data_IF_223090056212
#
_entry.id   IF_223090056212
#
_cell.length_a   1.000
_cell.length_b   1.000
_cell.length_c   1.000
_cell.angle_alpha   90.00
_cell.angle_beta   90.00
_cell.angle_gamma   90.00
#
_symmetry.space_group_name_H-M   'P 1'
#
loop_
_entity.id
_entity.type
_entity.pdbx_description
1 polymer ?
#
# COMPACT_ATOMS: atom_id res chain seq x y z
N UNK A 1 -65.98 -74.53 -29.45
CA UNK A 1 -64.60 -75.03 -28.66
C UNK A 1 -63.56 -74.18 -29.25
N UNK A 2 -63.34 -73.37 -28.34
CA UNK A 2 -61.72 -72.26 -28.39
C UNK A 2 -60.80 -72.69 -27.89
N UNK A 3 -59.74 -73.36 -28.29
CA UNK A 3 -58.69 -74.03 -27.68
C UNK A 3 -57.32 -72.71 -27.54
N UNK A 4 -57.54 -72.34 -25.86
CA UNK A 4 -56.49 -70.95 -25.12
C UNK A 4 -54.74 -71.48 -25.20
N UNK A 5 -54.52 -71.37 -26.06
CA UNK A 5 -52.86 -71.63 -26.54
C UNK A 5 -51.86 -70.73 -25.07
N UNK A 6 -51.12 -71.57 -24.37
CA UNK A 6 -50.41 -70.95 -23.10
C UNK A 6 -49.69 -70.30 -23.44
N UNK A 7 -48.62 -70.53 -24.75
CA UNK A 7 -47.45 -69.89 -24.92
C UNK A 7 -47.39 -67.97 -24.98
N UNK A 8 -48.77 -67.47 -25.09
CA UNK A 8 -48.91 -66.08 -24.90
C UNK A 8 -48.28 -65.35 -23.56
N UNK A 9 -48.48 -66.07 -22.65
CA UNK A 9 -48.58 -65.67 -20.84
C UNK A 9 -47.05 -65.35 -20.68
N UNK A 10 -46.36 -66.87 -21.25
CA UNK A 10 -45.25 -66.74 -20.76
C UNK A 10 -43.85 -65.80 -21.31
N UNK A 11 -44.58 -64.79 -22.81
CA UNK A 11 -43.24 -64.34 -23.70
C UNK A 11 -43.48 -62.64 -22.81
N UNK A 12 -44.99 -62.28 -22.03
CA UNK A 12 -45.26 -61.37 -21.78
C UNK A 12 -44.71 -60.83 -20.50
N UNK A 13 -44.77 -62.08 -19.53
CA UNK A 13 -43.32 -61.65 -18.34
C UNK A 13 -42.40 -62.10 -18.79
N UNK A 14 -41.98 -62.44 -19.53
CA UNK A 14 -40.10 -62.36 -19.72
C UNK A 14 -40.08 -60.71 -19.96
N UNK A 15 -40.82 -60.20 -20.87
CA UNK A 15 -40.79 -58.80 -21.21
C UNK A 15 -40.67 -57.69 -20.23
N UNK A 16 -41.74 -57.94 -19.38
CA UNK A 16 -41.58 -57.14 -18.01
C UNK A 16 -40.52 -57.69 -17.18
N UNK A 17 -40.07 -58.50 -17.33
CA UNK A 17 -38.97 -59.11 -15.96
C UNK A 17 -37.43 -58.05 -16.79
N UNK A 18 -37.33 -58.09 -17.95
CA UNK A 18 -36.34 -58.21 -18.51
C UNK A 18 -36.17 -55.94 -18.81
N UNK A 19 -37.00 -55.28 -18.78
CA UNK A 19 -37.52 -53.88 -18.59
C UNK A 19 -37.49 -53.74 -17.08
N UNK A 20 -38.01 -54.38 -16.34
CA UNK A 20 -37.52 -54.62 -14.56
C UNK A 20 -36.36 -54.45 -14.42
N UNK A 21 -35.44 -55.53 -14.79
CA UNK A 21 -34.25 -55.34 -14.38
C UNK A 21 -32.99 -54.47 -15.26
N UNK A 22 -33.67 -53.93 -16.29
CA UNK A 22 -32.73 -52.79 -17.06
C UNK A 22 -32.98 -51.41 -16.45
N UNK A 23 -34.36 -51.32 -15.82
CA UNK A 23 -34.81 -50.39 -15.10
C UNK A 23 -33.54 -50.23 -13.92
N UNK A 24 -33.95 -51.48 -12.51
CA UNK A 24 -33.20 -50.93 -11.58
C UNK A 24 -31.55 -51.10 -12.15
N UNK A 25 -31.25 -51.30 -13.11
CA UNK A 25 -29.82 -51.38 -13.33
C UNK A 25 -29.31 -49.73 -13.57
N UNK A 26 -30.17 -48.67 -14.25
CA UNK A 26 -30.13 -48.24 -14.77
C UNK A 26 -30.20 -46.84 -13.15
N UNK A 27 -30.76 -47.31 -12.30
CA UNK A 27 -30.99 -46.50 -11.11
C UNK A 27 -29.86 -46.94 -10.22
N UNK A 28 -29.17 -47.85 -10.05
CA UNK A 28 -27.87 -48.10 -9.06
C UNK A 28 -26.20 -47.35 -10.49
N UNK A 29 -26.81 -47.07 -11.52
CA UNK A 29 -25.54 -46.70 -12.15
C UNK A 29 -25.41 -45.08 -11.69
N UNK A 30 -26.77 -44.70 -11.46
CA UNK A 30 -26.43 -42.57 -10.78
C UNK A 30 -26.31 -42.91 -9.75
N UNK A 31 -26.62 -43.80 -8.78
CA UNK A 31 -26.03 -43.47 -7.11
C UNK A 31 -24.37 -44.01 -7.06
N UNK A 32 -23.35 -43.41 -8.02
CA UNK A 32 -22.27 -44.25 -7.86
C UNK A 32 -21.39 -43.57 -8.12
N UNK A 33 -21.83 -42.15 -9.01
CA UNK A 33 -20.82 -41.36 -9.48
C UNK A 33 -21.06 -39.25 -8.72
N UNK A 34 -21.14 -39.71 -7.31
CA UNK A 34 -20.88 -38.27 -6.44
C UNK A 34 -19.15 -38.02 -6.14
N UNK A 35 -18.42 -38.97 -6.32
CA UNK A 35 -17.13 -39.11 -6.09
C UNK A 35 -16.35 -39.05 -6.82
N UNK A 36 -16.93 -38.93 -8.43
CA UNK A 36 -15.94 -39.27 -9.48
C UNK A 36 -15.88 -37.71 -10.60
N UNK A 37 -16.40 -36.98 -10.25
CA UNK A 37 -16.97 -35.49 -10.83
C UNK A 37 -16.02 -34.83 -10.31
N UNK A 38 -15.96 -34.84 -8.89
CA UNK A 38 -14.88 -33.64 -8.84
C UNK A 38 -13.33 -34.66 -8.28
N UNK A 39 -12.36 -34.75 -9.11
CA UNK A 39 -11.48 -34.95 -8.67
C UNK A 39 -10.57 -33.78 -8.11
N UNK A 40 -10.54 -34.34 -6.92
CA UNK A 40 -9.55 -33.52 -5.98
C UNK A 40 -8.34 -33.59 -6.85
N UNK A 41 -7.64 -32.01 -7.05
CA UNK A 41 -6.86 -31.42 -8.21
C UNK A 41 -5.70 -31.80 -6.85
N UNK A 42 -4.50 -33.37 -7.83
CA UNK A 42 -3.87 -33.80 -7.35
C UNK A 42 -2.84 -32.67 -7.43
N UNK A 43 -2.27 -31.61 -8.02
CA UNK A 43 -1.50 -30.67 -8.05
C UNK A 43 -1.93 -29.35 -7.13
N UNK A 44 -3.23 -29.49 -6.34
CA UNK A 44 -3.46 -28.27 -5.88
C UNK A 44 -3.20 -28.33 -4.66
N UNK A 45 -2.18 -27.54 -4.01
CA UNK A 45 -1.97 -27.15 -2.57
C UNK A 45 -3.45 -26.97 -1.88
N UNK A 46 -4.21 -27.56 -1.13
CA UNK A 46 -5.33 -26.88 -0.27
C UNK A 46 -5.18 -25.96 0.78
N UNK A 47 -6.40 -25.41 1.27
CA UNK A 47 -5.86 -24.28 1.98
C UNK A 47 -5.30 -24.73 3.44
N UNK A 48 -6.39 -26.35 3.90
CA UNK A 48 -5.92 -27.19 4.81
C UNK A 48 -4.31 -27.52 5.39
N UNK A 49 -3.98 -27.56 4.15
CA UNK A 49 -2.24 -28.03 3.45
C UNK A 49 -1.36 -27.10 3.82
N UNK A 50 -1.73 -25.70 3.38
CA UNK A 50 -0.74 -24.50 2.86
C UNK A 50 -0.44 -24.07 4.82
N UNK A 51 -0.86 -24.07 5.65
CA UNK A 51 -1.00 -23.45 6.70
C UNK A 51 -1.09 -24.68 8.49
N UNK A 52 -0.07 -25.33 8.51
CA UNK A 52 -0.14 -26.52 9.46
C UNK A 52 0.55 -26.37 10.43
N UNK A 53 1.91 -25.56 10.47
CA UNK A 53 2.98 -25.35 11.35
C UNK A 53 3.62 -23.82 11.62
N UNK A 54 4.57 -24.19 12.68
CA UNK A 54 5.16 -22.46 12.27
C UNK A 54 6.16 -22.34 11.39
N UNK A 55 6.57 -22.91 10.45
CA UNK A 55 7.49 -22.70 9.05
C UNK A 55 6.59 -22.21 8.77
N UNK A 56 5.22 -22.95 8.30
CA UNK A 56 4.46 -22.66 6.94
C UNK A 56 3.79 -21.23 7.44
N UNK A 57 3.41 -20.92 8.73
CA UNK A 57 2.80 -19.92 8.61
C UNK A 57 3.97 -18.51 8.65
N UNK A 58 5.70 -19.09 8.30
CA UNK A 58 6.49 -17.64 8.37
C UNK A 58 6.47 -17.77 7.11
N UNK A 59 6.06 -18.95 5.95
CA UNK A 59 5.96 -18.56 4.44
C UNK A 59 4.88 -17.84 4.28
N UNK A 60 3.54 -18.13 4.82
CA UNK A 60 2.45 -16.63 4.95
C UNK A 60 2.89 -15.57 4.94
N UNK A 61 3.38 -15.33 6.06
CA UNK A 61 3.98 -14.03 6.75
C UNK A 61 4.90 -13.35 5.52
N UNK A 62 5.91 -14.23 4.84
CA UNK A 62 6.80 -13.65 3.68
C UNK A 62 5.94 -13.31 2.40
N UNK A 63 4.87 -14.02 2.58
CA UNK A 63 3.88 -13.17 0.86
C UNK A 63 3.53 -12.38 1.50
N UNK A 64 3.12 -11.91 2.48
CA UNK A 64 2.03 -11.23 3.72
C UNK A 64 3.21 -9.48 3.21
N UNK A 65 4.39 -9.87 3.08
CA UNK A 65 5.70 -9.02 3.24
C UNK A 65 5.69 -8.62 1.75
N UNK A 66 6.12 -9.81 0.77
CA UNK A 66 5.45 -9.92 -0.73
C UNK A 66 4.42 -8.42 -0.73
N UNK A 67 3.19 -8.41 -0.18
CA UNK A 67 1.97 -7.67 -0.56
C UNK A 67 2.85 -5.94 -0.62
N UNK A 68 3.15 -6.12 0.86
CA UNK A 68 3.47 -4.65 1.42
C UNK A 68 4.69 -4.29 0.06
N UNK A 69 5.89 -4.67 0.04
CA UNK A 69 6.36 -4.43 -0.90
C UNK A 69 5.63 -4.32 -2.62
N UNK A 70 4.83 -4.95 -3.37
CA UNK A 70 4.07 -4.69 -4.50
C UNK A 70 2.96 -3.19 -4.00
N UNK A 71 3.17 -2.62 -2.95
CA UNK A 71 2.22 -1.44 -2.51
C UNK A 71 3.50 -0.47 -2.87
N UNK A 72 4.43 -0.60 -3.34
CA UNK A 72 5.52 0.43 -2.90
C UNK A 72 5.40 1.38 -4.13
N UNK A 73 5.63 0.93 -5.45
CA UNK A 73 5.60 1.69 -6.88
C UNK A 73 3.92 2.27 -6.81
N UNK A 74 3.10 1.71 -6.91
CA UNK A 74 1.94 1.88 -7.06
C UNK A 74 1.85 3.54 -5.69
N UNK A 75 2.37 2.78 -4.43
CA UNK A 75 2.09 4.40 -3.82
C UNK A 75 2.87 5.76 -4.16
N UNK A 76 4.10 5.63 -4.76
CA UNK A 76 4.76 6.66 -4.97
C UNK A 76 4.56 7.29 -6.82
N UNK A 77 3.21 6.62 -7.46
CA UNK A 77 2.77 7.11 -8.57
C UNK A 77 0.88 8.11 -8.18
N UNK A 78 0.89 7.13 -7.12
CA UNK A 78 -0.80 8.08 -6.32
C UNK A 78 0.02 8.86 -5.60
N UNK A 79 1.19 9.08 -4.81
CA UNK A 79 1.64 10.30 -4.10
C UNK A 79 2.18 11.57 -4.55
N UNK A 80 3.20 10.84 -5.48
CA UNK A 80 3.64 11.95 -6.48
C UNK A 80 3.47 12.58 -7.90
N UNK A 81 2.64 11.33 -8.49
CA UNK A 81 2.45 11.62 -9.57
C UNK A 81 1.17 12.43 -9.78
N UNK A 82 -0.15 12.19 -8.84
CA UNK A 82 -1.17 13.41 -8.67
C UNK A 82 -0.56 14.66 -8.00
N UNK A 83 0.77 14.41 -7.72
CA UNK A 83 1.05 16.09 -7.16
C UNK A 83 1.67 16.90 -8.27
N UNK A 84 2.69 17.80 -7.51
CA UNK A 84 3.33 18.80 -8.13
C UNK A 84 5.15 18.09 -8.54
N UNK A 85 4.88 16.99 -8.72
CA UNK A 85 6.38 16.38 -8.29
C UNK A 85 7.04 15.07 -9.66
N UNK A 86 5.85 14.77 -9.94
CA UNK A 86 6.12 13.87 -11.16
C UNK A 86 5.14 13.83 -12.17
N UNK A 87 5.65 13.42 -13.79
CA UNK A 87 4.82 13.79 -14.99
C UNK A 87 5.02 12.62 -15.93
N UNK A 88 4.58 12.04 -16.28
CA UNK A 88 4.92 11.03 -17.91
C UNK A 88 5.86 11.59 -18.37
N UNK A 89 6.10 10.87 -19.05
CA UNK A 89 7.64 10.80 -20.44
C UNK A 89 7.30 10.17 -21.28
N UNK A 90 6.56 8.92 -20.75
CA UNK A 90 6.70 7.53 -22.37
C UNK A 90 5.53 7.69 -22.66
N UNK A 91 5.30 6.37 -22.74
CA UNK A 91 3.89 6.64 -23.75
C UNK A 91 2.66 5.00 -23.16
N UNK A 92 3.24 4.67 -22.26
CA UNK A 92 1.91 4.33 -21.05
C UNK A 92 0.80 5.01 -20.57
N UNK A 93 0.10 4.80 -21.42
CA UNK A 93 -1.63 5.47 -21.47
C UNK A 93 -1.73 5.54 -20.06
N UNK A 94 -1.96 5.03 -18.62
CA UNK A 94 -1.94 4.93 -17.39
C UNK A 94 -1.21 5.91 -17.11
N UNK A 95 -0.13 6.28 -17.43
CA UNK A 95 0.28 7.24 -17.08
C UNK A 95 -0.18 8.85 -17.18
N UNK A 96 0.09 8.78 -18.46
CA UNK A 96 -0.27 9.79 -19.12
C UNK A 96 -2.08 10.34 -18.75
N UNK A 97 -2.83 9.54 -18.31
CA UNK A 97 -3.90 9.47 -17.72
C UNK A 97 -3.97 10.52 -16.36
N UNK A 98 -3.07 9.82 -15.39
CA UNK A 98 -2.88 10.34 -14.48
C UNK A 98 -2.03 12.01 -14.42
N UNK A 99 -1.06 12.16 -15.28
CA UNK A 99 -0.75 13.54 -15.76
C UNK A 99 -1.27 14.58 -15.87
N UNK A 100 -2.25 14.34 -16.82
CA UNK A 100 -2.95 15.16 -17.70
C UNK A 100 -4.52 15.36 -16.67
N UNK A 101 -4.86 14.79 -15.55
CA UNK A 101 -5.78 14.50 -14.45
C UNK A 101 -7.42 14.60 -15.56
N UNK A 102 -6.93 13.09 -16.67
CA UNK A 102 -8.11 12.58 -17.73
C UNK A 102 -8.18 11.11 -16.94
N UNK A 103 -8.16 10.67 -15.52
CA UNK A 103 -7.87 9.44 -15.34
C UNK A 103 -9.27 8.86 -15.24
N UNK A 104 -9.55 7.46 -16.25
CA UNK A 104 -10.33 6.58 -16.28
C UNK A 104 -10.73 5.34 -15.13
N UNK A 105 -12.02 4.95 -15.22
CA UNK A 105 -12.35 4.01 -14.01
C UNK A 105 -11.84 2.50 -14.61
N UNK A 106 -10.81 2.68 -15.58
CA UNK A 106 -10.11 1.58 -16.81
C UNK A 106 -8.26 2.05 -16.36
N UNK A 107 -8.30 2.71 -15.44
CA UNK A 107 -6.63 3.21 -15.40
C UNK A 107 -5.77 1.69 -14.86
N UNK A 108 -4.86 1.46 -15.38
CA UNK A 108 -4.21 0.52 -15.19
C UNK A 108 -3.52 0.20 -13.86
N UNK A 109 -3.14 1.68 -13.53
CA UNK A 109 -2.61 2.49 -12.45
C UNK A 109 -3.74 2.16 -10.82
N UNK A 110 -5.35 2.69 -11.19
CA UNK A 110 -5.67 2.79 -9.98
C UNK A 110 -6.27 0.93 -9.97
N UNK A 111 -6.43 0.15 -10.93
CA UNK A 111 -6.66 -0.99 -10.93
C UNK A 111 -5.46 -2.08 -10.06
N UNK A 112 -3.88 -1.45 -10.11
CA UNK A 112 -2.97 -2.13 -9.32
C UNK A 112 -3.08 -2.20 -8.03
N UNK A 113 -2.96 -0.64 -7.65
CA UNK A 113 -2.80 -0.19 -5.98
C UNK A 113 -4.59 -0.84 -5.46
N UNK A 114 -5.31 -0.94 -6.10
CA UNK A 114 -6.54 -1.74 -5.57
C UNK A 114 -5.87 -3.33 -5.14
N UNK A 115 -6.05 -3.23 -6.33
CA UNK A 115 -5.64 -5.20 -6.80
C UNK A 115 -4.86 -5.18 -5.72
N UNK A 116 -3.43 -4.95 -5.05
CA UNK A 116 -2.74 -5.28 -4.51
C UNK A 116 -2.90 -5.43 -3.07
N UNK A 117 -3.69 -4.18 -2.55
CA UNK A 117 -4.59 -4.03 -1.44
C UNK A 117 -5.23 -4.83 -0.90
N UNK A 118 -5.78 -5.57 -1.97
CA UNK A 118 -6.92 -6.71 -1.42
C UNK A 118 -6.77 -8.23 -1.63
N UNK A 119 -5.58 -8.34 -2.57
CA UNK A 119 -4.94 -9.49 -2.76
C UNK A 119 -4.12 -9.64 -1.49
N UNK A 120 -3.60 -8.38 -0.57
CA UNK A 120 -2.66 -8.57 0.51
C UNK A 120 -4.16 -8.69 1.76
N UNK A 121 -4.98 -8.20 1.69
CA UNK A 121 -6.23 -8.29 2.62
C UNK A 121 -6.10 -10.17 2.64
N UNK A 122 -6.64 -10.22 2.00
CA UNK A 122 -7.04 -12.05 1.54
C UNK A 122 -5.68 -12.78 2.55
N UNK A 123 -4.64 -12.68 1.59
CA UNK A 123 -3.68 -13.47 2.85
C UNK A 123 -3.25 -13.23 3.93
N UNK A 124 -3.43 -12.02 4.43
CA UNK A 124 -3.67 -11.55 5.83
C UNK A 124 -4.73 -12.70 6.70
N UNK A 125 -5.85 -12.27 5.61
CA UNK A 125 -7.56 -13.29 6.36
C UNK A 125 -7.26 -14.27 6.24
N UNK A 126 -6.78 -15.50 5.16
CA UNK A 126 -6.34 -16.85 5.31
C UNK A 126 -4.94 -17.09 6.59
N UNK A 127 -4.09 -16.08 6.55
CA UNK A 127 -3.14 -16.16 7.96
C UNK A 127 -4.21 -16.20 9.15
N UNK A 128 -5.01 -15.34 9.38
CA UNK A 128 -5.43 -14.56 10.28
C UNK A 128 -6.86 -16.03 10.56
N UNK A 129 -7.03 -16.18 10.15
CA UNK A 129 -8.34 -17.18 10.16
C UNK A 129 -7.78 -19.20 10.50
N UNK A 130 -6.40 -19.20 9.98
CA UNK A 130 -5.66 -20.54 10.06
C UNK A 130 -5.15 -20.26 11.35
N UNK A 131 -4.35 -19.07 12.27
CA UNK A 131 -3.18 -18.86 12.95
C UNK A 131 -3.38 -19.61 14.37
N UNK A 132 -4.65 -20.06 14.39
CA UNK A 132 -5.21 -20.34 15.71
C UNK A 132 -4.70 -21.86 15.96
N UNK A 133 -5.08 -22.53 14.78
CA UNK A 133 -4.68 -24.04 14.20
C UNK A 133 -3.36 -24.40 14.05
N UNK A 134 -2.66 -23.73 13.86
CA UNK A 134 -1.13 -23.87 13.92
C UNK A 134 -0.63 -24.48 14.74
N UNK A 135 0.23 -25.68 14.99
CA UNK A 135 1.11 -26.27 15.50
C UNK A 135 2.34 -25.99 15.58
N UNK A 136 2.71 -25.73 16.90
CA UNK A 136 4.56 -25.74 17.21
C UNK A 136 4.75 -23.92 17.32
N UNK A 137 3.80 -22.99 17.30
CA UNK A 137 3.56 -22.05 17.91
C UNK A 137 3.70 -20.79 19.44
N UNK A 138 4.55 -21.03 19.87
CA UNK A 138 4.74 -20.47 21.13
C UNK A 138 3.64 -18.60 21.27
N UNK A 139 3.08 -18.83 22.05
CA UNK A 139 2.05 -17.37 22.31
C UNK A 139 2.69 -15.80 21.49
N UNK A 140 3.64 -16.22 22.02
CA UNK A 140 4.40 -14.62 21.68
C UNK A 140 4.95 -14.52 19.96
N UNK A 141 5.65 -15.90 19.48
CA UNK A 141 5.30 -16.27 17.54
C UNK A 141 4.15 -15.70 17.16
N UNK A 142 3.26 -16.21 17.39
CA UNK A 142 1.73 -16.20 17.43
C UNK A 142 1.64 -14.75 17.30
N UNK A 143 1.01 -13.90 18.57
CA UNK A 143 1.08 -13.02 18.87
C UNK A 143 1.99 -11.97 18.04
N UNK A 144 3.40 -12.22 17.49
CA UNK A 144 4.16 -11.69 16.55
C UNK A 144 3.29 -11.81 14.92
N UNK A 145 3.14 -12.85 14.56
CA UNK A 145 2.37 -13.21 13.33
C UNK A 145 1.62 -12.22 13.08
N UNK A 146 0.49 -12.55 13.80
CA UNK A 146 -0.79 -11.63 13.91
C UNK A 146 -0.37 -10.34 13.50
N UNK A 147 0.62 -9.43 14.28
CA UNK A 147 0.80 -8.47 14.43
C UNK A 147 1.19 -7.70 13.06
N UNK A 148 2.21 -8.54 12.24
CA UNK A 148 3.26 -8.17 11.09
C UNK A 148 1.79 -8.22 10.01
N UNK A 149 0.69 -8.86 10.22
CA UNK A 149 -0.14 -9.33 9.10
C UNK A 149 -1.44 -8.04 9.42
N UNK A 150 -1.53 -7.78 10.41
CA UNK A 150 -2.27 -6.51 10.72
C UNK A 150 -2.19 -5.17 10.19
N UNK A 151 -0.45 -5.39 10.82
CA UNK A 151 0.24 -4.03 10.37
C UNK A 151 0.00 -3.80 9.03
N UNK A 152 0.52 -4.93 8.24
CA UNK A 152 0.38 -4.77 6.63
C UNK A 152 -1.02 -4.47 6.22
N UNK A 153 -2.03 -4.60 6.92
CA UNK A 153 -3.47 -4.77 6.20
C UNK A 153 -3.78 -3.58 6.30
N UNK A 154 -3.62 -2.66 7.90
CA UNK A 154 -4.14 -1.98 7.87
C UNK A 154 -3.23 -0.73 7.10
N UNK A 155 -1.83 -1.25 6.93
CA UNK A 155 -1.31 -0.28 6.05
C UNK A 155 -1.43 -0.12 4.80
N UNK A 156 -2.37 -1.43 4.03
CA UNK A 156 -3.24 -1.52 2.87
C UNK A 156 -4.08 0.00 2.46
N UNK A 157 -5.22 -0.69 4.08
CA UNK A 157 -6.23 0.19 4.16
C UNK A 157 -6.33 1.72 4.44
N UNK A 158 -5.55 1.54 4.81
CA UNK A 158 -4.85 3.57 4.62
C UNK A 158 -4.47 4.24 3.68
N UNK A 159 -3.80 3.28 3.18
CA UNK A 159 -3.49 3.76 1.61
C UNK A 159 -4.58 3.91 0.63
N UNK A 160 -5.69 2.74 0.40
CA UNK A 160 -6.87 2.97 -0.07
C UNK A 160 -7.74 4.38 0.40
N UNK A 161 -8.05 4.11 1.58
CA UNK A 161 -8.63 5.38 2.11
C UNK A 161 -8.38 6.86 1.58
N UNK A 162 -6.85 7.00 1.57
CA UNK A 162 -6.61 8.30 0.87
C UNK A 162 -6.59 8.55 -0.02
N UNK A 163 -6.57 7.03 -0.92
CA UNK A 163 -6.56 7.35 -2.24
C UNK A 163 -7.84 6.95 -2.96
N UNK A 164 -9.06 6.23 -2.57
CA UNK A 164 -10.14 6.17 -3.11
C UNK A 164 -11.11 6.44 -2.56
N UNK A 165 -11.09 7.00 -1.41
CA UNK A 165 -12.33 7.51 -0.08
C UNK A 165 -12.57 6.10 0.56
N UNK A 166 -14.39 5.94 0.26
CA UNK A 166 -14.89 4.65 0.57
C UNK A 166 -14.20 3.38 0.06
N UNK A 167 -14.07 2.55 1.17
CA UNK A 167 -13.40 1.05 -0.12
C UNK A 167 -14.50 0.02 1.09
N UNK A 168 -14.21 -1.05 0.59
CA UNK A 168 -14.66 -2.03 1.37
C UNK A 168 -13.96 -2.51 2.43
N UNK A 169 -14.38 -2.70 3.91
CA UNK A 169 -13.65 -3.10 4.42
C UNK A 169 -13.98 -5.21 4.75
N UNK A 170 -12.77 -5.83 4.11
CA UNK A 170 -12.83 -7.17 3.94
C UNK A 170 -11.65 -7.80 5.16
N UNK A 171 -12.64 -8.54 6.10
CA UNK A 171 -12.05 -9.25 7.07
C UNK A 171 -12.36 -10.97 6.59
N UNK A 172 -12.48 -11.52 5.79
CA UNK A 172 -13.03 -12.54 5.67
C UNK A 172 -11.93 -13.44 4.29
N UNK A 173 -11.75 -14.51 3.91
CA UNK A 173 -11.38 -15.43 2.81
C UNK A 173 -12.79 -15.68 1.94
N UNK A 174 -13.59 -15.67 2.82
CA UNK A 174 -15.23 -15.70 1.85
C UNK A 174 -15.16 -15.56 0.65
N UNK A 175 -15.99 -16.17 -0.78
CA UNK A 175 -16.27 -15.62 -1.78
C UNK A 175 -17.15 -14.86 -1.46
N UNK A 176 -18.13 -15.91 -0.73
CA UNK A 176 -19.60 -15.87 -0.62
C UNK A 176 -19.99 -14.80 -0.31
N UNK A 177 -19.17 -14.18 1.10
CA UNK A 177 -19.30 -12.88 2.22
C UNK A 177 -18.92 -12.02 1.51
N UNK A 178 -17.61 -12.05 0.64
CA UNK A 178 -17.17 -11.14 0.50
C UNK A 178 -17.46 -10.33 -1.00
N UNK A 179 -18.07 -11.11 -1.59
CA UNK A 179 -18.51 -10.40 -3.01
C UNK A 179 -19.68 -9.29 -3.51
N UNK A 180 -20.53 -9.41 -1.54
CA UNK A 180 -21.59 -8.14 -1.58
C UNK A 180 -21.29 -7.27 -0.47
N UNK A 181 -20.26 -7.10 -0.24
CA UNK A 181 -19.87 -6.38 0.47
C UNK A 181 -19.65 -4.93 -0.17
N UNK A 182 -19.97 -3.66 0.27
CA UNK A 182 -19.86 -2.20 -0.19
C UNK A 182 -19.11 -1.25 0.35
N UNK A 183 -18.90 -0.15 -0.27
CA UNK A 183 -18.15 0.40 0.26
C UNK A 183 -18.53 0.84 1.59
N UNK A 184 -17.85 0.59 2.74
CA UNK A 184 -17.14 1.57 3.94
C UNK A 184 -16.88 3.32 3.54
N UNK A 185 -18.05 3.89 4.88
CA UNK A 185 -17.43 5.50 4.72
C UNK A 185 -16.03 5.37 5.09
N UNK A 186 -15.19 6.16 4.69
CA UNK A 186 -13.58 6.97 4.68
C UNK A 186 -13.15 6.61 6.12
N UNK A 187 -14.28 7.09 6.86
CA UNK A 187 -13.92 7.38 8.80
C UNK A 187 -13.88 5.82 9.49
N UNK A 188 -14.67 5.12 9.10
CA UNK A 188 -14.85 3.82 9.19
C UNK A 188 -13.63 2.93 8.58
N UNK A 189 -13.25 3.09 7.45
CA UNK A 189 -11.77 2.44 7.12
C UNK A 189 -10.71 2.96 8.29
N UNK A 190 -10.77 4.24 8.29
CA UNK A 190 -9.88 4.47 9.18
C UNK A 190 -9.64 4.14 10.31
N UNK A 191 -11.01 4.56 11.51
CA UNK A 191 -10.89 3.64 12.53
C UNK A 191 -10.89 2.33 12.92
N UNK A 192 -10.71 1.49 11.90
CA UNK A 192 -10.38 -0.33 11.36
C UNK A 192 -8.93 -0.14 11.75
N UNK A 193 -8.18 0.63 10.51
CA UNK A 193 -7.14 0.88 10.00
C UNK A 193 -6.49 1.58 12.01
N UNK A 194 -7.08 2.15 12.43
CA UNK A 194 -6.66 2.49 13.92
C UNK A 194 -6.56 1.37 14.87
N UNK A 195 -7.55 0.92 14.26
CA UNK A 195 -7.62 -0.63 15.53
C UNK A 195 -6.35 -1.84 15.35
N UNK A 196 -6.34 -1.52 14.19
CA UNK A 196 -5.13 -2.86 13.58
C UNK A 196 -3.83 -2.11 13.99
N UNK A 197 -3.27 -1.14 13.69
CA UNK A 197 -2.20 -0.47 14.11
C UNK A 197 -2.44 0.10 15.89
N UNK A 198 -3.20 -0.06 16.37
CA UNK A 198 -3.05 -0.10 17.74
C UNK A 198 -2.75 -1.40 18.61
N UNK A 199 -3.87 -2.56 17.85
CA UNK A 199 -3.10 -3.74 18.37
C UNK A 199 -1.27 -4.14 17.75
N UNK A 200 -0.82 -3.70 16.87
CA UNK A 200 0.73 -4.07 16.97
C UNK A 200 1.96 -3.31 17.91
N UNK A 201 1.52 -2.72 18.58
CA UNK A 201 2.58 -1.68 19.09
C UNK A 201 3.11 -2.53 20.43
N UNK A 202 2.64 -3.30 21.32
CA UNK A 202 3.55 -4.03 22.19
C UNK A 202 3.71 -5.61 21.76
N UNK A 203 3.15 -5.97 20.52
CA UNK A 203 3.09 -7.08 19.98
C UNK A 203 4.80 -7.38 19.30
N UNK A 204 5.17 -6.21 18.43
CA UNK A 204 6.09 -6.28 17.42
C UNK A 204 7.26 -5.81 18.30
N UNK A 205 8.56 -6.65 18.02
CA UNK A 205 10.02 -6.85 18.81
C UNK A 205 10.38 -5.26 19.11
N UNK A 206 10.71 -4.89 19.87
CA UNK A 206 11.26 -3.43 20.23
C UNK A 206 12.26 -2.88 18.70
N UNK A 207 13.73 -4.27 18.63
CA UNK A 207 14.26 -4.40 18.20
C UNK A 207 14.36 -5.38 17.09
N UNK A 208 14.24 -5.42 16.05
CA UNK A 208 14.33 -6.21 14.52
C UNK A 208 15.57 -6.14 14.54
N UNK A 209 15.59 -7.95 13.56
CA UNK A 209 16.44 -8.24 13.20
C UNK A 209 17.74 -7.09 12.09
N UNK A 210 16.84 -6.42 11.50
CA UNK A 210 17.11 -5.04 10.31
C UNK A 210 16.11 -4.70 10.05
N UNK A 211 15.77 -3.18 9.30
CA UNK A 211 14.53 -2.31 9.13
C UNK A 211 13.51 -3.10 7.73
N UNK A 212 14.38 -4.21 7.27
CA UNK A 212 13.08 -5.16 6.55
C UNK A 212 12.41 -5.99 7.22
N UNK A 213 12.27 -5.84 8.34
CA UNK A 213 11.28 -6.63 9.53
C UNK A 213 10.16 -5.23 10.28
N UNK A 214 9.08 -5.70 10.46
CA UNK A 214 8.40 -4.97 11.53
C UNK A 214 9.01 -5.15 12.77
N UNK A 215 8.40 -3.50 13.53
CA UNK A 215 8.98 -3.62 15.01
C UNK A 215 7.63 -2.57 15.60
N UNK A 216 8.43 -2.73 16.97
CA UNK A 216 7.26 -1.74 17.46
C UNK A 216 7.62 -0.23 17.36
N UNK A 217 8.83 0.27 16.86
CA UNK A 217 9.15 1.18 16.41
C UNK A 217 8.30 1.74 14.76
N UNK A 218 8.32 0.66 13.97
CA UNK A 218 8.00 0.77 12.74
C UNK A 218 6.38 0.89 12.97
N UNK A 219 5.27 0.77 14.11
CA UNK A 219 3.64 0.43 14.41
C UNK A 219 3.67 1.53 15.34
N UNK A 220 5.21 2.38 15.71
CA UNK A 220 4.68 4.02 16.16
C UNK A 220 4.72 5.12 15.06
N UNK A 221 5.98 4.59 13.98
CA UNK A 221 5.91 5.74 13.08
C UNK A 221 4.92 5.55 12.27
N UNK A 222 3.67 4.40 11.91
CA UNK A 222 2.64 4.09 11.62
C UNK A 222 1.62 4.70 12.22
N UNK A 223 1.62 5.16 13.57
CA UNK A 223 0.24 5.72 14.38
C UNK A 223 0.88 7.00 14.27
N UNK A 224 1.58 7.67 14.49
CA UNK A 224 2.33 8.86 14.46
C UNK A 224 1.64 9.81 12.69
N UNK A 225 2.25 8.86 11.39
CA UNK A 225 1.67 9.55 10.67
C UNK A 225 -0.12 9.34 10.19
N UNK A 226 -0.46 8.51 10.84
CA UNK A 226 -1.93 8.10 10.65
C UNK A 226 -2.72 9.18 11.75
N UNK A 227 -2.52 9.84 12.84
CA UNK A 227 -3.05 10.45 13.90
C UNK A 227 -2.49 12.22 13.24
N UNK A 228 -1.40 12.62 12.33
CA UNK A 228 -0.81 13.78 11.68
C UNK A 228 -2.34 13.68 10.63
N UNK A 229 -2.20 12.27 9.97
CA UNK A 229 -3.31 13.15 8.96
C UNK A 229 -4.71 12.40 9.20
N UNK A 230 -5.25 12.39 10.83
CA UNK A 230 -6.47 12.45 11.55
C UNK A 230 -6.62 13.49 11.65
N UNK A 231 -5.09 14.72 11.62
CA UNK A 231 -5.15 15.69 12.64
C UNK A 231 -5.47 16.09 14.36
N UNK A 232 -5.24 14.60 14.91
CA UNK A 232 -4.87 14.47 16.13
C UNK A 232 -3.29 14.49 16.58
N UNK A 233 -3.17 16.14 16.47
CA UNK A 233 -1.96 16.50 17.17
C UNK A 233 -1.19 16.13 18.07
N UNK A 234 -1.95 15.89 19.26
CA UNK A 234 -1.37 15.56 20.27
C UNK A 234 -0.86 13.82 20.17
N UNK A 235 -1.37 12.91 19.31
CA UNK A 235 -0.67 11.91 19.79
C UNK A 235 -0.14 11.34 18.47
N UNK A 236 -0.31 12.40 17.45
CA UNK A 236 0.88 12.48 16.33
C UNK A 236 2.03 13.12 16.79
N UNK A 237 2.08 13.78 18.21
CA UNK A 237 3.36 14.30 18.29
C UNK A 237 3.61 13.17 19.54
N UNK A 238 3.11 12.72 20.31
CA UNK A 238 3.66 11.46 21.42
C UNK A 238 4.58 10.44 20.68
N UNK A 239 3.98 9.61 19.08
CA UNK A 239 4.40 8.70 19.24
C UNK A 239 5.72 9.07 17.74
N UNK A 240 5.30 10.28 17.69
CA UNK A 240 6.96 10.79 17.09
C UNK A 240 8.11 10.82 17.89
N UNK A 241 7.65 11.71 19.21
CA UNK A 241 8.19 11.37 20.24
C UNK A 241 8.78 10.30 20.68
N UNK A 242 7.76 9.08 20.92
CA UNK A 242 8.58 8.06 21.32
C UNK A 242 9.66 7.28 20.80
N UNK A 243 9.14 7.57 18.70
CA UNK A 243 10.41 6.89 17.96
C UNK A 243 11.54 7.66 18.21
N UNK A 244 11.69 8.93 17.99
CA UNK A 244 12.91 9.85 17.77
C UNK A 244 13.72 9.58 19.48
N UNK A 245 13.09 9.21 20.37
CA UNK A 245 13.58 9.27 22.06
C UNK A 245 13.96 7.91 21.97
N UNK A 246 13.70 6.81 21.41
CA UNK A 246 14.13 5.12 21.37
C UNK A 246 13.37 4.42 22.62
N UNK A 247 11.37 5.00 22.75
CA UNK A 247 11.72 4.30 23.82
C UNK A 247 10.76 3.34 23.38
N UNK A 248 10.94 2.26 23.75
CA UNK A 248 10.71 0.58 23.62
C UNK A 248 10.94 0.67 21.65
N UNK A 249 12.25 0.89 21.40
CA UNK A 249 11.89 1.05 20.13
C UNK A 249 13.72 0.56 19.70
N UNK A 250 13.76 0.45 18.74
CA UNK A 250 15.48 0.64 18.45
C UNK A 250 16.14 1.94 18.62
N UNK A 251 17.26 2.08 18.54
CA UNK A 251 17.70 3.12 18.42
C UNK A 251 18.02 4.41 16.70
N UNK A 252 17.23 5.19 16.75
CA UNK A 252 17.12 5.30 15.38
C UNK A 252 18.10 6.63 15.47
N UNK A 253 18.79 7.24 14.68
CA UNK A 253 19.87 8.69 14.38
C UNK A 253 19.70 8.96 12.75
N UNK A 254 19.71 10.28 13.11
CA UNK A 254 19.85 10.93 11.40
C UNK A 254 21.00 10.67 11.13
N UNK A 255 21.19 10.23 9.51
CA UNK A 255 22.70 10.64 9.02
C UNK A 255 23.43 11.38 9.17
N UNK A 256 24.45 12.22 8.93
CA UNK A 256 25.41 13.23 9.05
C UNK A 256 25.07 14.23 8.16
N UNK A 257 24.77 13.52 6.90
CA UNK A 257 24.56 14.17 5.65
C UNK A 257 23.62 13.29 4.59
N UNK A 258 22.84 14.10 4.02
CA UNK A 258 21.49 13.44 2.76
C UNK A 258 22.15 12.02 1.78
N UNK A 259 23.38 11.89 1.33
CA UNK A 259 23.85 10.88 0.70
C UNK A 259 23.80 9.40 1.57
N UNK A 260 24.06 9.79 2.93
CA UNK A 260 23.91 8.76 4.14
C UNK A 260 22.10 8.12 3.78
N UNK A 261 21.32 8.79 4.00
CA UNK A 261 20.04 8.27 3.48
C UNK A 261 19.63 7.65 2.36
N UNK A 262 20.25 7.61 1.48
CA UNK A 262 20.50 6.68 0.30
C UNK A 262 20.82 5.60 0.20
N UNK A 263 21.46 5.26 1.15
CA UNK A 263 22.16 3.85 1.64
C UNK A 263 20.85 2.99 2.14
N UNK A 264 21.11 1.63 1.74
CA UNK A 264 20.10 0.49 2.54
C UNK A 264 20.72 0.43 3.70
N UNK A 265 19.55 -0.18 4.86
CA UNK A 265 19.36 -0.22 5.94
C UNK A 265 20.45 1.37 6.70
N UNK A 266 20.16 2.47 6.13
CA UNK A 266 20.71 3.60 7.19
C UNK A 266 20.20 3.75 7.99
N UNK A 267 20.99 4.60 9.20
CA UNK A 267 20.49 4.50 11.00
C UNK A 267 19.06 5.21 11.00
N UNK A 268 18.77 5.83 9.67
CA UNK A 268 17.14 6.52 9.55
C UNK A 268 16.34 5.47 9.51
N UNK A 269 15.92 4.05 9.14
CA UNK A 269 15.63 3.33 8.88
C UNK A 269 15.05 3.01 9.86
N UNK A 270 13.43 3.25 10.13
CA UNK A 270 12.65 2.20 10.55
C UNK A 270 11.69 1.17 10.35
N UNK A 271 11.42 1.25 8.81
CA UNK A 271 10.96 0.22 7.80
C UNK A 271 11.08 0.17 6.28
N UNK A 272 11.79 -0.71 6.11
CA UNK A 272 12.70 -0.97 4.45
C UNK A 272 11.82 -2.02 3.71
N UNK A 273 11.36 -1.89 2.42
CA UNK A 273 10.82 -2.54 1.66
C UNK A 273 12.28 -3.17 1.00
N UNK A 274 12.59 -4.27 1.26
CA UNK A 274 14.14 -5.33 1.03
C UNK A 274 13.83 -5.67 -0.81
N UNK A 275 15.00 -5.24 -1.37
CA UNK A 275 15.15 -6.07 -2.59
C UNK A 275 16.62 -6.79 -2.31
N UNK A 276 16.07 -7.64 -3.44
CA UNK A 276 17.03 -8.82 -3.92
C UNK A 276 17.74 -8.69 -5.24
N UNK A 277 18.66 -9.18 -5.90
CA UNK A 277 18.61 -9.66 -7.24
C UNK A 277 17.56 -10.76 -7.56
N UNK A 278 17.12 -11.63 -6.31
CA UNK A 278 16.73 -12.63 -6.94
C UNK A 278 14.79 -12.10 -7.18
N UNK A 279 14.61 -10.91 -6.37
CA UNK A 279 13.35 -10.61 -6.17
C UNK A 279 13.08 -9.27 -7.08
N UNK A 280 13.85 -8.67 -7.88
CA UNK A 280 13.60 -7.41 -8.59
C UNK A 280 14.58 -7.82 -10.03
N UNK A 281 13.94 -8.76 -10.42
CA UNK A 281 14.38 -9.19 -12.06
C UNK A 281 14.89 -8.25 -13.36
N UNK A 282 15.22 -7.24 -12.52
CA UNK A 282 16.38 -5.65 -13.20
C UNK A 282 15.28 -5.17 -13.78
N UNK A 283 15.90 -4.52 -14.49
CA UNK A 283 15.05 -2.66 -15.05
C UNK A 283 14.13 -3.30 -15.87
N UNK A 284 13.67 -4.51 -16.34
CA UNK A 284 12.32 -4.87 -16.83
C UNK A 284 11.21 -5.48 -16.09
N UNK A 285 11.25 -5.14 -14.83
CA UNK A 285 9.90 -5.50 -13.90
C UNK A 285 9.41 -4.64 -13.01
N UNK A 286 7.62 -4.55 -13.23
CA UNK A 286 6.97 -3.16 -12.96
C UNK A 286 6.71 -3.24 -11.38
N UNK A 287 7.64 -4.29 -10.55
CA UNK A 287 8.30 -3.64 -9.78
C UNK A 287 9.31 -2.80 -8.95
N UNK A 288 10.07 -2.88 -10.72
CA UNK A 288 11.53 -1.99 -9.90
C UNK A 288 11.11 -0.48 -10.14
N UNK A 289 11.31 0.63 -9.13
CA UNK A 289 10.85 2.05 -9.00
C UNK A 289 12.12 2.14 -9.89
N UNK A 290 13.36 1.88 -9.81
CA UNK A 290 14.33 2.03 -10.78
C UNK A 290 13.87 2.33 -12.05
N UNK A 291 13.24 0.97 -12.39
CA UNK A 291 13.21 1.23 -14.00
C UNK A 291 11.90 2.14 -14.62
N UNK A 292 10.38 2.41 -13.23
CA UNK A 292 10.32 3.66 -13.51
C UNK A 292 10.99 4.86 -14.47
N UNK A 293 12.36 5.26 -13.48
CA UNK A 293 12.53 6.65 -13.73
C UNK A 293 13.95 6.71 -14.51
N UNK A 294 14.69 5.64 -14.10
CA UNK A 294 16.26 5.23 -14.98
C UNK A 294 15.74 4.80 -15.95
N UNK A 295 15.20 3.48 -15.87
CA UNK A 295 15.69 2.16 -17.01
C UNK A 295 14.62 2.38 -18.29
N UNK A 296 13.22 2.99 -18.31
CA UNK A 296 12.22 3.25 -19.24
C UNK A 296 12.34 4.91 -19.22
N UNK A 297 12.38 5.52 -18.32
CA UNK A 297 11.82 6.90 -18.33
C UNK A 297 10.46 7.21 -18.23
N UNK A 298 9.67 6.52 -18.13
CA UNK A 298 8.68 6.18 -18.05
C UNK A 298 7.61 7.56 -17.39
N UNK A 299 8.54 7.79 -16.28
CA UNK A 299 7.81 9.22 -15.39
C UNK A 299 9.48 9.99 -15.30
N UNK A 300 8.95 11.60 -14.72
CA UNK A 300 9.86 11.96 -15.00
C UNK A 300 10.21 13.06 -14.05
N UNK A 301 10.88 13.99 -13.19
CA UNK A 301 10.31 14.82 -11.91
C UNK A 301 9.45 16.23 -13.13
N UNK A 302 8.81 16.73 -11.99
CA UNK A 302 7.80 18.03 -12.74
C UNK A 302 9.01 19.10 -12.34
N UNK A 303 9.13 20.28 -13.49
CA UNK A 303 9.79 21.63 -12.90
C UNK A 303 9.49 22.32 -11.36
N UNK A 304 8.46 22.12 -10.95
CA UNK A 304 8.37 22.55 -9.52
C UNK A 304 8.93 21.71 -8.76
N UNK A 305 9.09 20.49 -8.63
CA UNK A 305 9.98 19.66 -7.71
C UNK A 305 11.25 20.03 -7.96
N UNK A 306 11.69 19.82 -9.09
CA UNK A 306 13.36 20.48 -9.43
C UNK A 306 13.52 21.75 -9.30
N UNK A 307 12.54 22.63 -9.29
CA UNK A 307 13.21 23.94 -8.63
C UNK A 307 12.94 23.83 -6.78
N UNK A 308 12.30 23.07 -6.75
CA UNK A 308 11.97 23.34 -5.06
C UNK A 308 13.44 22.58 -4.60
N UNK A 309 13.69 21.51 -4.76
CA UNK A 309 15.32 21.10 -4.32
C UNK A 309 16.84 21.52 -4.90
N UNK A 310 16.08 22.27 -5.78
CA UNK A 310 17.44 23.48 -6.08
C UNK A 310 17.62 24.31 -5.54
N UNK A 311 16.79 24.92 -5.01
CA UNK A 311 16.36 26.05 -4.38
C UNK A 311 16.37 26.02 -2.98
N UNK A 312 15.69 24.84 -2.20
CA UNK A 312 15.94 24.90 -0.93
C UNK A 312 16.28 23.26 -0.78
N UNK A 313 16.49 22.79 -1.24
CA UNK A 313 16.57 20.95 -1.12
C UNK A 313 17.96 20.76 -0.61
N UNK A 314 18.84 22.04 -0.65
CA UNK A 314 20.52 21.75 -0.02
C UNK A 314 20.85 20.19 -0.89
N UNK A 315 21.53 19.26 -0.07
CA UNK A 315 22.02 18.04 -0.17
C UNK A 315 21.35 17.41 -1.54
N UNK A 316 20.00 17.59 -0.73
CA UNK A 316 18.62 16.55 -1.61
C UNK A 316 18.56 16.74 -2.90
N UNK A 317 19.53 17.53 -3.84
CA UNK A 317 19.52 17.88 -5.07
C UNK A 317 20.41 16.28 -6.12
N UNK A 318 20.75 15.55 -4.82
CA UNK A 318 21.34 14.54 -5.57
C UNK A 318 20.50 13.43 -5.52
N UNK A 319 18.98 13.18 -5.61
CA UNK A 319 18.27 12.46 -6.12
C UNK A 319 17.91 12.82 -7.84
N UNK A 320 18.64 13.52 -8.44
CA UNK A 320 18.34 14.42 -9.51
C UNK A 320 19.67 13.87 -10.39
N UNK A 321 19.26 13.71 -11.42
CA UNK A 321 20.18 14.16 -12.67
C UNK A 321 19.69 14.44 -13.92
N UNK A 322 20.54 15.43 -14.37
CA UNK A 322 20.12 16.22 -15.71
C UNK A 322 21.31 15.56 -17.23
N UNK A 323 20.42 15.56 -18.32
CA UNK A 323 21.34 15.58 -19.30
C UNK A 323 20.83 15.85 -20.41
N UNK A 324 21.26 16.59 -20.62
CA UNK A 324 20.65 17.87 -22.10
C UNK A 324 20.39 16.74 -23.58
N UNK A 325 21.01 15.33 -23.98
CA UNK A 325 20.86 14.87 -24.74
C UNK A 325 19.64 14.35 -24.77
N UNK A 326 19.02 14.49 -23.13
CA UNK A 326 17.67 13.57 -22.96
C UNK A 326 16.16 14.75 -23.53
N UNK A 327 16.78 15.85 -23.54
CA UNK A 327 15.91 16.87 -23.73
C UNK A 327 15.03 16.77 -25.09
N UNK A 328 13.70 16.84 -25.03
CA UNK A 328 12.82 16.15 -26.59
C UNK A 328 11.47 15.84 -26.35
N UNK A 329 10.70 16.33 -27.03
CA UNK A 329 9.00 16.76 -27.08
C UNK A 329 9.33 17.24 -25.36
N UNK A 330 8.02 16.70 -24.49
CA UNK A 330 7.77 16.81 -23.18
C UNK A 330 8.80 16.39 -22.41
N UNK A 331 10.05 15.41 -22.96
CA UNK A 331 11.45 15.50 -21.68
C UNK A 331 12.00 16.63 -21.11
N UNK A 332 12.04 16.65 -20.26
CA UNK A 332 12.92 18.16 -19.40
C UNK A 332 14.65 17.89 -19.61
N UNK A 333 14.72 16.84 -19.42
CA UNK A 333 16.12 16.05 -19.64
C UNK A 333 16.61 16.03 -18.04
N UNK A 334 15.76 15.61 -17.04
CA UNK A 334 16.25 15.04 -15.59
C UNK A 334 15.81 13.72 -15.06
N UNK A 335 16.23 12.93 -14.53
CA UNK A 335 15.80 12.06 -14.14
C UNK A 335 16.18 11.74 -12.82
N UNK A 336 15.07 11.33 -12.23
CA UNK A 336 15.00 10.97 -10.69
C UNK A 336 16.12 8.99 -10.37
N UNK A 337 16.90 10.07 -9.60
CA UNK A 337 18.02 8.12 -9.73
C UNK A 337 18.30 8.58 -8.17
N UNK A 338 17.47 8.64 -7.51
CA UNK A 338 16.89 8.64 -6.15
C UNK A 338 17.04 6.68 -5.47
N UNK A 339 16.36 6.04 -6.62
CA UNK A 339 16.88 4.63 -6.50
C UNK A 339 17.69 3.88 -7.24
N UNK A 340 18.65 3.01 -6.83
CA UNK A 340 19.21 2.02 -7.67
C UNK A 340 18.59 0.66 -8.23
N UNK A 341 18.53 -0.17 -8.83
CA UNK A 341 18.17 -0.75 -9.71
C UNK A 341 17.69 -2.33 -8.56
N UNK A 342 18.50 -1.91 -7.50
CA UNK A 342 18.21 -2.90 -6.15
C UNK A 342 18.02 -2.69 -4.63
N UNK A 343 18.03 -1.39 -4.95
CA UNK A 343 18.06 -0.48 -3.40
C UNK A 343 16.53 -0.33 -2.48
N UNK A 344 16.51 -0.87 -1.59
CA UNK A 344 15.67 -0.34 -0.74
C UNK A 344 14.87 0.58 -0.84
N UNK A 345 13.52 0.07 -0.10
CA UNK A 345 12.43 1.57 -0.81
C UNK A 345 11.85 1.65 1.22
N UNK A 346 12.27 3.02 1.36
CA UNK A 346 11.66 3.66 2.92
C UNK A 346 10.57 3.79 2.82
N UNK A 347 10.08 2.74 3.92
CA UNK A 347 8.30 2.93 4.23
C UNK A 347 8.41 4.28 5.03
N UNK A 348 9.22 3.84 6.44
CA UNK A 348 9.04 4.69 7.20
C UNK A 348 10.41 4.95 7.82
N UNK A 349 11.30 6.47 8.18
CA UNK A 349 12.60 6.99 8.59
C UNK A 349 12.21 8.34 9.59
N UNK A 350 13.58 8.46 9.69
CA UNK A 350 13.44 9.19 11.58
C UNK A 350 13.03 10.53 11.18
N UNK A 351 13.56 10.91 9.74
CA UNK A 351 13.64 12.20 9.61
C UNK A 351 12.06 12.23 9.19
N UNK A 352 11.04 11.70 8.79
CA UNK A 352 9.40 12.33 8.83
C UNK A 352 8.88 12.55 10.01
N UNK A 353 9.46 11.28 11.23
CA UNK A 353 9.33 11.86 12.62
C UNK A 353 9.52 13.01 13.18
N UNK A 354 10.37 13.21 12.48
CA UNK A 354 10.94 15.03 13.24
C UNK A 354 9.84 16.07 12.32
N UNK A 355 9.43 15.50 11.16
CA UNK A 355 8.60 16.79 10.72
C UNK A 355 7.14 16.43 11.49
N UNK A 356 6.64 15.31 11.58
CA UNK A 356 5.27 15.13 11.66
C UNK A 356 5.44 15.79 13.40
N UNK A 357 6.53 15.63 14.23
CA UNK A 357 6.30 16.67 15.28
C UNK A 357 6.43 17.61 15.34
N UNK A 358 7.37 18.13 14.12
CA UNK A 358 7.35 19.64 13.95
C UNK A 358 5.94 19.90 14.04
N UNK A 359 5.10 19.43 13.23
CA UNK A 359 3.97 20.24 12.23
C UNK A 359 2.69 20.08 13.45
N UNK A 360 2.65 18.78 14.21
CA UNK A 360 2.04 19.15 15.34
C UNK A 360 2.29 19.86 16.73
N UNK A 361 3.50 19.89 16.46
CA UNK A 361 3.70 20.94 17.81
C UNK A 361 3.31 22.22 17.04
N UNK A 362 3.89 22.75 15.98
CA UNK A 362 2.78 23.80 15.30
C UNK A 362 1.50 24.13 15.25
N UNK A 363 0.86 23.34 15.15
CA UNK A 363 -0.49 23.23 15.58
C UNK A 363 -0.87 23.40 16.57
N UNK A 364 -0.37 22.78 17.56
CA UNK A 364 -0.43 22.99 18.92
C UNK A 364 -0.11 24.14 19.56
N UNK A 365 0.37 25.43 18.61
CA UNK A 365 0.83 26.25 19.22
C UNK A 365 2.09 26.83 19.93
N UNK A 366 3.01 25.53 19.97
CA UNK A 366 4.53 25.39 20.17
C UNK A 366 5.17 25.47 19.11
N UNK A 367 5.70 26.86 19.27
CA UNK A 367 6.73 26.99 17.95
C UNK A 367 8.26 27.11 18.06
N UNK A 368 8.46 27.68 19.24
CA UNK A 368 9.92 27.85 19.36
C UNK A 368 10.03 27.20 20.72
N UNK A 369 11.87 27.37 21.44
CA UNK A 369 12.18 26.42 22.59
C UNK A 369 12.20 25.34 21.99
N UNK A 370 13.02 24.39 23.09
CA UNK A 370 13.55 22.93 23.43
C UNK A 370 12.11 21.92 22.58
N UNK A 371 10.97 22.15 22.91
CA UNK A 371 9.93 21.59 22.35
C UNK A 371 9.09 22.31 21.48
N UNK A 372 9.39 23.27 20.79
CA UNK A 372 8.90 23.62 19.42
C UNK A 372 9.07 23.35 18.29
N UNK A 373 8.09 23.15 17.39
CA UNK A 373 8.11 22.58 15.88
C UNK A 373 9.29 23.44 15.37
N UNK A 374 9.83 24.63 15.51
CA UNK A 374 10.86 24.76 14.88
C UNK A 374 12.23 24.18 15.24
N UNK A 375 12.52 23.98 16.34
CA UNK A 375 13.39 23.25 16.71
C UNK A 375 13.72 21.82 15.80
N UNK A 376 12.85 21.07 15.08
CA UNK A 376 12.19 19.69 15.08
C UNK A 376 12.99 20.24 13.09
N UNK A 377 12.48 21.17 12.72
CA UNK A 377 12.51 21.33 11.70
C UNK A 377 14.17 21.84 11.33
N UNK A 378 14.29 22.69 12.18
CA UNK A 378 15.97 22.93 12.03
C UNK A 378 16.86 21.83 12.12
N UNK A 379 17.00 21.12 12.54
CA UNK A 379 17.51 19.91 12.55
C UNK A 379 17.17 19.08 11.39
N UNK A 380 16.12 18.83 10.73
CA UNK A 380 16.08 18.14 9.41
C UNK A 380 17.04 19.48 8.16
N UNK A 381 16.48 20.67 8.20
CA UNK A 381 17.08 21.41 7.15
C UNK A 381 18.51 21.55 7.59
N UNK A 382 19.57 21.39 8.95
CA UNK A 382 20.44 21.42 8.91
C UNK A 382 21.40 20.14 8.51
N UNK A 383 20.76 18.89 8.57
CA UNK A 383 21.17 17.92 8.42
C UNK A 383 21.30 17.61 6.70
N UNK A 384 20.67 18.70 5.77
CA UNK A 384 20.64 18.69 4.81
C UNK A 384 21.72 20.11 4.10
N UNK A 385 22.39 20.40 4.73
CA UNK A 385 22.90 21.82 4.42
C UNK A 385 22.53 23.46 4.31
N UNK A 386 21.14 23.01 4.14
CA UNK A 386 20.00 24.32 4.04
C UNK A 386 19.94 24.89 5.37
N UNK A 387 20.06 26.34 5.36
CA UNK A 387 19.21 27.16 6.54
C UNK A 387 18.64 28.37 6.62
N UNK A 388 18.38 28.75 4.93
CA UNK A 388 17.47 29.74 4.54
C UNK A 388 16.44 29.67 4.51
N UNK A 389 15.71 31.02 4.86
CA UNK A 389 14.42 31.45 5.08
C UNK A 389 13.94 31.21 6.71
N UNK A 390 14.88 30.93 7.62
CA UNK A 390 14.35 30.57 8.78
C UNK A 390 14.52 31.60 9.75
N UNK A 391 14.99 32.59 8.92
CA UNK A 391 15.10 34.32 10.05
C UNK A 391 13.55 34.98 10.32
N UNK A 392 12.81 34.35 9.10
CA UNK A 392 11.87 35.14 8.41
C UNK A 392 10.56 34.46 9.31
N UNK A 393 10.47 33.00 9.78
CA UNK A 393 9.47 32.93 10.41
C UNK A 393 9.33 33.29 12.07
N UNK A 394 8.30 33.61 11.46
CA UNK A 394 7.67 34.53 13.09
C UNK A 394 6.67 34.39 13.32
N UNK A 395 5.86 33.34 13.19
CA UNK A 395 4.14 33.21 13.10
C UNK A 395 3.95 31.75 12.74
N UNK A 396 3.26 31.29 13.75
CA UNK A 396 2.65 29.60 13.30
C UNK A 396 2.32 29.07 11.83
N UNK A 397 1.66 30.12 10.92
CA UNK A 397 1.76 29.87 9.51
C UNK A 397 2.91 29.68 8.79
N UNK A 398 3.51 30.47 9.00
CA UNK A 398 4.81 30.64 8.19
C UNK A 398 5.48 29.56 8.50
N UNK A 399 5.74 28.80 9.66
CA UNK A 399 6.63 27.57 9.97
C UNK A 399 6.04 26.69 9.93
N UNK A 400 4.17 26.46 9.80
CA UNK A 400 3.64 25.27 8.81
C UNK A 400 3.68 25.15 7.56
N UNK A 401 4.00 26.46 6.94
CA UNK A 401 4.31 26.66 5.19
C UNK A 401 6.04 26.08 5.12
N UNK A 402 6.93 26.51 5.99
CA UNK A 402 8.02 26.13 6.21
C UNK A 402 8.06 24.80 6.20
N UNK A 403 7.85 23.93 7.05
CA UNK A 403 7.36 22.54 7.54
C UNK A 403 6.79 21.95 5.96
N UNK A 404 6.01 22.32 5.37
CA UNK A 404 5.32 21.73 4.09
C UNK A 404 6.34 21.66 3.09
N UNK A 405 7.23 22.41 3.29
CA UNK A 405 8.09 23.11 1.89
C UNK A 405 9.74 22.19 2.38
N UNK A 406 9.53 21.97 4.10
CA UNK A 406 10.63 21.04 3.99
C UNK A 406 10.23 19.58 3.78
N UNK A 407 8.64 18.92 4.13
CA UNK A 407 8.27 17.40 3.51
C UNK A 407 8.24 17.78 2.72
N UNK A 408 8.16 18.81 1.61
CA UNK A 408 8.23 18.24 0.17
C UNK A 408 9.16 18.01 -0.51
N UNK A 409 10.49 18.61 0.23
CA UNK A 409 11.96 18.33 -0.90
C UNK A 409 12.50 17.44 0.24
N UNK A 410 12.28 16.99 1.61
CA UNK A 410 12.83 15.87 2.58
C UNK A 410 12.30 14.20 1.80
N UNK A 411 10.67 14.63 1.57
CA UNK A 411 9.98 12.84 1.31
C UNK A 411 9.91 13.38 -0.15
N UNK A 412 10.49 13.78 -0.98
CA UNK A 412 10.36 13.32 -2.55
C UNK A 412 10.45 12.23 -2.85
N UNK A 413 9.89 12.02 -4.17
CA UNK A 413 9.95 10.92 -4.35
C UNK A 413 9.13 9.60 -3.72
N UNK A 414 8.91 9.76 -2.33
CA UNK A 414 8.94 8.83 -1.59
C UNK A 414 6.97 8.56 -1.17
N UNK A 415 6.46 9.29 -2.47
CA UNK A 415 4.90 9.03 -2.08
C UNK A 415 4.00 9.81 -1.35
N UNK A 416 4.96 10.93 -0.63
CA UNK A 416 4.03 11.62 -0.01
C UNK A 416 3.35 13.08 0.11
N UNK A 417 3.64 13.65 -1.31
CA UNK A 417 3.38 14.69 -1.27
C UNK A 417 1.58 15.06 -1.92
N UNK A 418 1.11 14.06 -2.78
CA UNK A 418 -0.81 14.50 -2.95
C UNK A 418 -0.74 14.07 -1.74
N UNK A 419 -0.66 13.13 -0.53
CA UNK A 419 -1.70 13.03 0.41
C UNK A 419 -1.36 14.29 1.20
N UNK A 420 -0.32 14.94 1.39
CA UNK A 420 0.28 16.01 1.84
C UNK A 420 -0.32 17.15 1.58
N UNK A 421 -1.05 17.27 0.35
CA UNK A 421 -1.73 19.01 -0.22
C UNK A 421 -3.14 18.11 0.26
N UNK A 422 -3.52 16.87 0.23
CA UNK A 422 -5.31 16.47 0.41
C UNK A 422 -5.57 16.67 2.00
N UNK A 423 -4.51 16.26 2.82
CA UNK A 423 -4.71 16.31 4.30
C UNK A 423 -4.33 18.19 4.65
N UNK A 424 -3.66 19.11 4.36
CA UNK A 424 -3.81 20.04 4.41
C UNK A 424 -4.91 20.95 3.63
N UNK A 425 -5.41 20.63 2.71
CA UNK A 425 -6.46 21.27 1.93
C UNK A 425 -5.74 21.70 0.82
N UNK A 426 -4.48 21.94 0.49
CA UNK A 426 -3.58 22.52 -0.37
C UNK A 426 -4.12 21.79 -1.92
N UNK A 427 -4.44 20.95 -1.86
CA UNK A 427 -4.27 20.33 -3.36
C UNK A 427 -4.92 20.95 -4.38
N UNK A 428 -6.45 21.88 -4.13
CA UNK A 428 -6.53 22.81 -5.21
C UNK A 428 -5.66 23.98 -5.85
N UNK A 429 -5.28 24.67 -4.64
CA UNK A 429 -4.48 26.05 -4.55
C UNK A 429 -3.14 25.76 -5.42
N UNK A 430 -2.35 24.36 -5.20
CA UNK A 430 -1.23 24.05 -5.55
C UNK A 430 -1.51 23.30 -7.31
N UNK A 431 -2.50 22.35 -7.56
CA UNK A 431 -2.78 22.54 -8.69
C UNK A 431 -3.41 23.03 -10.05
N UNK A 432 -3.64 23.99 -9.68
CA UNK A 432 -4.51 25.06 -10.50
C UNK A 432 -3.06 25.88 -11.10
N UNK A 433 -2.09 25.56 -10.52
CA UNK A 433 -0.91 26.15 -10.75
C UNK A 433 0.03 25.55 -11.21
N UNK A 434 -0.11 24.14 -11.52
CA UNK A 434 0.84 23.23 -12.62
C UNK A 434 -0.21 22.81 -13.77
N UNK A 435 -1.40 22.71 -13.67
CA UNK A 435 -2.13 22.41 -14.79
C UNK A 435 -3.62 22.97 -14.90
N UNK A 436 -3.97 23.39 -16.14
CA UNK A 436 -5.62 23.77 -16.33
C UNK A 436 -6.71 22.58 -16.04
N UNK A 437 -6.32 21.55 -16.28
CA UNK A 437 -7.16 20.55 -16.15
C UNK A 437 -7.34 19.86 -14.75
N UNK A 438 -7.00 20.53 -13.95
CA UNK A 438 -7.39 20.31 -12.41
C UNK A 438 -8.59 20.24 -12.38
N UNK A 439 -9.31 19.64 -11.23
CA UNK A 439 -10.87 19.54 -10.67
C UNK A 439 -10.87 19.11 -9.26
N UNK A 440 -11.28 19.88 -8.48
CA UNK A 440 -11.55 18.94 -7.14
C UNK A 440 -12.25 17.32 -7.46
N UNK A 441 -12.86 16.65 -8.27
CA UNK A 441 -13.33 15.57 -8.82
C UNK A 441 -11.88 14.72 -8.74
N UNK A 442 -10.71 15.23 -8.95
CA UNK A 442 -9.65 14.27 -9.26
C UNK A 442 -8.71 14.21 -7.74
N UNK A 443 -9.54 14.87 -6.73
CA UNK A 443 -9.01 14.67 -5.23
C UNK A 443 -9.36 12.89 -4.62
N UNK A 444 -9.93 12.08 -5.70
CA UNK A 444 -10.16 10.53 -5.47
C UNK A 444 -9.90 10.35 -6.82
N UNK A 445 -9.43 9.10 -6.64
CA UNK A 445 -9.10 7.79 -7.80
C UNK A 445 -10.51 7.40 -7.87
N UNK A 446 -10.55 6.78 -9.48
CA UNK A 446 -11.90 6.18 -9.24
C UNK A 446 -12.15 4.90 -8.78
N UNK A 447 -12.54 4.18 -8.40
CA UNK A 447 -12.87 2.71 -8.06
C UNK A 447 -12.38 2.09 -9.69
N UNK A 448 -12.06 1.10 -9.43
CA UNK A 448 -11.93 0.33 -10.34
C UNK A 448 -12.64 -0.14 -11.33
N UNK A 449 -12.91 0.12 -12.78
CA UNK A 449 -14.20 -0.60 -13.63
C UNK A 449 -14.04 -1.99 -13.20
N UNK A 450 -13.44 -2.81 -13.15
CA UNK A 450 -13.34 -4.11 -12.87
C UNK A 450 -14.33 -4.55 -11.49
N UNK A 451 -13.95 -3.79 -10.47
CA UNK A 451 -14.68 -3.82 -9.42
C UNK A 451 -16.36 -4.00 -9.47
N UNK A 452 -16.59 -2.45 -9.94
CA UNK A 452 -18.37 -1.89 -10.13
C UNK A 452 -18.42 -3.00 -10.71
N UNK A 453 -18.13 -3.62 -12.01
CA UNK A 453 -18.48 -4.74 -13.05
C UNK A 453 -18.88 -6.21 -12.36
N UNK A 454 -17.84 -6.37 -11.19
CA UNK A 454 -17.81 -7.92 -10.23
C UNK A 454 -18.70 -8.01 -9.02
N UNK A 455 -18.71 -6.68 -8.25
CA UNK A 455 -20.11 -6.79 -7.38
C UNK A 455 -21.00 -5.47 -7.59
N UNK A 456 -22.07 -6.17 -7.38
CA UNK A 456 -23.22 -5.70 -7.53
C UNK A 456 -23.52 -4.19 -6.83
N UNK A 457 -22.99 -4.35 -5.07
CA UNK A 457 -23.29 -3.65 -4.29
C UNK A 457 -22.39 -2.30 -4.93
N UNK A 458 -21.45 -2.20 -5.72
CA UNK A 458 -20.45 -1.32 -5.85
C UNK A 458 -21.04 -0.23 -7.26
N UNK A 459 -22.21 -0.87 -8.12
CA UNK A 459 -22.50 -0.46 -9.31
C UNK A 459 -22.77 0.78 -9.48
N UNK A 460 -23.34 1.47 -8.61
CA UNK A 460 -23.64 2.83 -8.01
C UNK A 460 -23.13 3.84 -7.39
N UNK A 461 -21.58 2.71 -7.24
CA UNK A 461 -20.77 3.76 -5.87
C UNK A 461 -19.64 4.00 -6.25
N UNK A 462 -19.58 4.75 -7.20
CA UNK A 462 -18.07 4.99 -8.10
C UNK A 462 -18.01 6.94 -7.30
N UNK A 463 -16.44 7.10 -7.44
CA UNK A 463 -16.15 8.38 -7.15
C UNK A 463 -17.01 9.58 -8.07
N UNK A 464 -17.32 10.45 -7.88
CA UNK A 464 -17.75 12.03 -8.69
C UNK A 464 -16.50 12.48 -9.46
N UNK A 465 -17.34 12.58 -11.25
CA UNK A 465 -15.96 12.67 -12.10
C UNK A 465 -15.67 11.96 -12.82
N UNK A 466 -16.57 9.70 -12.69
CA UNK A 466 -15.77 8.86 -13.33
C UNK A 466 -17.21 8.34 -13.67
#
# INVERSE_FOLDING_TARGET
MSKNNPKSFAKIRQKYSIGLGLLLFVMVGFSACENILEPEPVDRITDDQVLTDAGSAQVVVSGIYRGLASMAAPKIIAGDMMADHLQANGTFTQYIEISNYDLSASNASAQALWSVIYSTAYNVNFLLEGLPEVTGLIDSDRDRLEAEARFIRAYGYFLGAYTYGDIPIVTSTSISENRSIGRSPVNEVLDFVEEEFLFTVDKLPEVPSNAGFLSNGAAKAALARFYLYREDWENAERYATEVISGVNTADYTLEANFEGVLNDFSSESILEIVYSANDNPGTSSNFSINNLFVGRREVIPRDQIIFALRSIGGEREIMLEFDADDISGDDNGWTVVRYGPFDNISVFRLAEMYLIRAEARARQGRMTGTNGGLQDLLTIRRRSGDESGLADITGQSQLLQAIEQERQVELAFEGHRWYDLKRTGRASSVMNSVTSNWSDTDLLWPVPLREIQNNPTLRNAQNPGY
#
